data_IF_591767659587
#
_entry.id   IF_591767659587
#
_cell.length_a   1.000
_cell.length_b   1.000
_cell.length_c   1.000
_cell.angle_alpha   90.00
_cell.angle_beta   90.00
_cell.angle_gamma   90.00
#
_symmetry.space_group_name_H-M   'P 1'
#
loop_
_entity.id
_entity.type
_entity.pdbx_description
1 polymer ?
#
# COMPACT_ATOMS: atom_id res chain seq x y z
N UNK A 1 -11.45 14.12 -18.14
CA UNK A 1 -11.65 13.57 -17.01
C UNK A 1 -10.35 14.12 -15.97
N UNK A 2 -11.27 14.95 -14.54
CA UNK A 2 -9.78 15.47 -13.97
C UNK A 2 -10.11 14.26 -12.68
N UNK A 3 -9.21 14.45 -11.98
CA UNK A 3 -9.00 13.41 -10.76
C UNK A 3 -8.74 14.65 -9.60
N UNK A 4 -8.55 15.09 -8.67
CA UNK A 4 -8.00 15.64 -7.63
C UNK A 4 -7.53 14.92 -6.76
N UNK A 5 -6.25 15.63 -6.48
CA UNK A 5 -5.90 14.95 -5.15
C UNK A 5 -5.19 15.86 -4.56
N UNK A 6 -4.79 15.94 -2.97
CA UNK A 6 -4.34 16.38 -2.20
C UNK A 6 -2.85 16.85 -2.08
N UNK A 7 -1.92 17.60 -2.32
CA UNK A 7 -0.39 17.53 -2.51
C UNK A 7 -0.24 17.18 -1.00
N UNK A 8 -0.77 16.89 0.06
CA UNK A 8 0.02 16.29 1.10
C UNK A 8 -0.39 15.02 1.29
N UNK A 9 -0.58 14.46 0.34
CA UNK A 9 -0.40 12.71 -0.49
C UNK A 9 1.24 12.30 -0.27
N UNK A 10 1.85 10.87 0.16
CA UNK A 10 2.71 10.90 -0.28
C UNK A 10 3.64 11.15 -0.94
N UNK A 11 5.03 11.77 -1.43
CA UNK A 11 5.32 11.69 -2.57
C UNK A 11 5.28 10.58 -3.55
N UNK A 12 5.51 9.37 -3.23
CA UNK A 12 5.74 8.54 -3.99
C UNK A 12 4.09 7.99 -4.37
N UNK A 13 2.94 8.40 -3.45
CA UNK A 13 1.65 8.10 -3.93
C UNK A 13 1.34 8.88 -5.19
N UNK A 14 1.88 10.03 -5.19
CA UNK A 14 1.80 11.11 -6.72
C UNK A 14 2.48 10.68 -7.34
N UNK A 15 3.48 9.86 -7.24
CA UNK A 15 4.39 9.28 -8.41
C UNK A 15 3.01 7.84 -9.02
N UNK A 16 3.00 7.59 -8.56
CA UNK A 16 1.85 6.46 -9.03
C UNK A 16 1.04 6.85 -9.22
N UNK A 17 0.12 7.77 -8.92
CA UNK A 17 -0.90 8.39 -9.50
C UNK A 17 -0.62 9.56 -10.94
N UNK A 18 0.31 9.58 -10.85
CA UNK A 18 1.36 10.34 -12.61
C UNK A 18 0.91 9.68 -13.36
N UNK A 19 2.27 8.33 -13.00
CA UNK A 19 1.63 7.15 -13.98
C UNK A 19 1.14 6.26 -14.31
N UNK A 20 -0.19 5.99 -13.31
CA UNK A 20 -1.44 5.47 -13.70
C UNK A 20 -2.34 6.48 -14.71
N UNK A 21 -2.32 7.73 -14.38
CA UNK A 21 -3.21 8.62 -15.05
C UNK A 21 -2.80 8.95 -16.67
N UNK A 22 -1.35 9.34 -16.61
CA UNK A 22 -0.97 9.47 -17.98
C UNK A 22 -1.56 8.66 -19.02
N UNK A 23 -0.93 7.47 -19.02
CA UNK A 23 -1.36 6.42 -19.84
C UNK A 23 -3.05 6.34 -20.48
N UNK A 24 -4.15 6.96 -19.54
CA UNK A 24 -5.07 6.80 -19.90
C UNK A 24 -6.10 8.27 -19.91
N UNK A 25 -5.06 9.20 -20.28
CA UNK A 25 -5.24 10.72 -20.52
C UNK A 25 -6.22 11.39 -19.34
N UNK A 26 -5.95 11.02 -18.42
CA UNK A 26 -6.59 10.87 -16.63
C UNK A 26 -6.05 12.44 -16.83
N UNK A 27 -6.60 14.14 -16.61
CA UNK A 27 -6.10 15.10 -15.92
C UNK A 27 -5.88 14.99 -14.43
N UNK A 28 -4.74 15.10 -13.54
CA UNK A 28 -4.27 15.09 -12.28
C UNK A 28 -4.09 16.40 -11.92
N UNK A 29 -5.12 16.98 -10.83
CA UNK A 29 -4.70 17.97 -10.28
C UNK A 29 -4.31 17.89 -8.90
N UNK A 30 -3.09 18.48 -8.64
CA UNK A 30 -2.37 18.27 -7.43
C UNK A 30 -3.05 19.64 -6.76
N UNK A 31 -3.45 19.67 -5.37
CA UNK A 31 -3.86 21.08 -4.92
C UNK A 31 -3.39 20.80 -3.23
N UNK A 32 -3.45 21.81 -2.56
CA UNK A 32 -3.64 22.01 -1.16
C UNK A 32 -5.37 22.16 -0.95
N UNK A 33 -5.90 20.36 -0.51
CA UNK A 33 -7.27 20.68 -0.46
C UNK A 33 -7.49 20.83 1.12
N UNK A 34 -6.22 21.59 2.19
CA UNK A 34 -6.82 21.87 3.47
C UNK A 34 -7.45 23.35 3.47
N UNK A 35 -6.69 23.89 2.62
CA UNK A 35 -6.78 25.40 1.88
C UNK A 35 -7.91 25.87 1.35
N UNK A 36 -7.94 25.00 -0.12
CA UNK A 36 -9.00 25.54 -0.73
C UNK A 36 -9.25 24.43 -2.00
N UNK A 37 -10.38 24.24 -1.78
CA UNK A 37 -10.90 23.25 -2.95
C UNK A 37 -11.27 23.84 -4.04
N UNK A 38 -11.16 22.96 -5.72
CA UNK A 38 -11.08 23.77 -6.48
C UNK A 38 -12.74 23.49 -7.27
N UNK A 39 -12.60 24.16 -8.15
CA UNK A 39 -14.28 23.47 -8.36
C UNK A 39 -13.97 22.04 -8.91
N UNK A 40 -14.87 21.35 -8.53
CA UNK A 40 -15.21 19.70 -8.90
C UNK A 40 -16.04 19.35 -9.95
N UNK A 41 -16.54 20.10 -10.88
CA UNK A 41 -17.45 19.94 -12.21
C UNK A 41 -16.10 19.17 -12.87
N UNK A 42 -16.98 18.21 -13.71
CA UNK A 42 -16.15 17.37 -14.13
C UNK A 42 -14.77 16.57 -13.73
N UNK A 43 -14.47 16.50 -12.17
CA UNK A 43 -14.13 15.82 -11.59
C UNK A 43 -14.69 13.97 -11.53
N UNK A 44 -13.63 13.20 -11.72
CA UNK A 44 -14.34 11.63 -11.04
C UNK A 44 -14.09 11.37 -10.14
N UNK A 45 -13.23 11.84 -8.99
CA UNK A 45 -12.64 11.63 -7.91
C UNK A 45 -12.23 12.61 -7.27
N UNK A 46 -11.46 12.77 -5.90
CA UNK A 46 -10.94 13.39 -4.67
C UNK A 46 -10.42 12.54 -3.93
N UNK A 47 -9.31 12.65 -3.85
CA UNK A 47 -8.17 11.96 -3.37
C UNK A 47 -7.87 12.93 -1.92
N UNK A 48 -7.55 12.14 -0.65
CA UNK A 48 -7.11 12.81 0.72
C UNK A 48 -5.98 11.87 1.42
N UNK A 49 -5.45 11.69 2.03
CA UNK A 49 -4.24 10.93 3.38
C UNK A 49 -4.80 11.09 4.28
N UNK A 50 -4.61 10.43 5.23
CA UNK A 50 -4.67 10.83 6.68
C UNK A 50 -3.80 9.20 7.25
N UNK A 51 -2.74 9.59 8.12
CA UNK A 51 -2.33 10.77 8.25
C UNK A 51 -1.86 11.36 6.93
N UNK A 52 -1.16 12.40 6.78
CA UNK A 52 -0.73 13.17 5.86
C UNK A 52 0.55 12.91 5.68
N UNK A 53 1.17 12.97 4.58
CA UNK A 53 2.87 13.28 4.41
C UNK A 53 3.47 14.05 5.49
N UNK A 54 2.77 15.26 6.10
CA UNK A 54 3.36 15.79 7.63
C UNK A 54 3.17 15.12 8.54
N UNK A 55 2.18 14.04 8.86
CA UNK A 55 1.75 13.28 9.86
C UNK A 55 0.23 14.07 10.46
N UNK A 56 0.11 14.41 9.53
CA UNK A 56 -1.15 15.77 10.40
C UNK A 56 -2.88 14.80 10.00
N UNK A 57 -3.53 15.20 11.03
CA UNK A 57 -4.94 14.21 10.63
C UNK A 57 -5.80 15.16 11.04
N UNK A 58 -6.99 15.20 10.21
CA UNK A 58 -8.03 16.38 10.24
C UNK A 58 -9.29 15.55 9.83
N UNK A 59 -10.54 15.63 10.16
CA UNK A 59 -11.83 15.48 9.95
C UNK A 59 -12.28 16.39 8.49
N UNK A 60 -12.01 14.83 7.37
CA UNK A 60 -12.30 15.56 5.99
C UNK A 60 -13.86 15.24 5.50
N UNK A 61 -14.68 15.34 6.17
CA UNK A 61 -16.11 14.95 6.18
C UNK A 61 -17.01 16.23 5.34
N UNK A 62 -16.53 17.40 5.77
CA UNK A 62 -17.00 18.47 4.76
C UNK A 62 -16.65 18.16 3.17
N UNK A 63 -15.48 18.02 2.83
CA UNK A 63 -15.00 17.54 1.52
C UNK A 63 -15.64 16.26 0.78
N UNK A 64 -15.78 15.36 1.65
CA UNK A 64 -15.95 13.86 1.19
C UNK A 64 -17.61 14.56 0.87
N UNK A 65 -17.97 15.55 1.62
CA UNK A 65 -19.82 15.80 1.38
C UNK A 65 -19.65 16.31 0.22
N UNK A 66 -18.90 17.82 -0.40
CA UNK A 66 -18.54 18.57 -0.91
C UNK A 66 -18.77 17.46 -2.18
N UNK A 67 -17.51 16.68 -2.59
CA UNK A 67 -17.09 15.93 -3.53
C UNK A 67 -18.41 15.22 -4.19
N UNK A 68 -19.08 14.49 -3.35
CA UNK A 68 -20.65 13.55 -3.32
C UNK A 68 -21.49 14.80 -4.25
N UNK A 69 -21.89 15.90 -3.90
CA UNK A 69 -22.83 16.62 -4.35
C UNK A 69 -22.02 17.32 -5.72
N UNK A 70 -20.78 17.26 -5.88
CA UNK A 70 -20.10 17.79 -7.16
C UNK A 70 -20.86 16.26 -8.24
N UNK A 71 -20.85 14.75 -7.51
CA UNK A 71 -20.76 13.78 -8.49
C UNK A 71 -19.48 13.36 -8.58
N UNK A 72 -18.50 13.63 -7.72
CA UNK A 72 -17.02 13.30 -7.36
C UNK A 72 -16.88 12.04 -6.38
N UNK A 73 -16.11 10.99 -6.74
CA UNK A 73 -16.17 10.01 -5.73
C UNK A 73 -15.04 10.23 -4.72
N UNK A 74 -15.26 10.85 -3.61
CA UNK A 74 -14.33 10.71 -2.33
C UNK A 74 -13.93 9.86 -2.16
N UNK A 75 -12.48 9.95 -2.31
CA UNK A 75 -11.15 8.25 -1.92
C UNK A 75 -10.73 8.99 -0.70
N UNK A 76 -9.85 8.26 0.33
CA UNK A 76 -8.84 8.18 1.21
C UNK A 76 -8.34 7.33 1.58
N UNK A 77 -7.08 7.60 1.45
CA UNK A 77 -6.10 6.77 1.60
C UNK A 77 -5.40 6.95 3.35
N UNK A 78 -5.41 5.73 4.28
CA UNK A 78 -5.62 5.47 5.66
C UNK A 78 -4.83 4.58 5.92
N UNK A 79 -4.50 4.71 7.17
CA UNK A 79 -3.58 3.97 7.66
C UNK A 79 -4.17 2.73 8.42
N UNK A 80 -4.25 0.99 8.39
CA UNK A 80 -5.10 0.93 9.38
C UNK A 80 -5.07 0.67 10.77
N UNK A 81 -3.84 1.26 11.16
CA UNK A 81 -3.33 1.31 12.62
C UNK A 81 -4.30 2.52 13.54
N UNK A 82 -3.88 3.60 12.92
CA UNK A 82 -4.46 5.18 13.12
C UNK A 82 -6.10 4.53 13.00
N UNK A 83 -7.12 4.22 12.31
CA UNK A 83 -8.16 3.97 12.48
C UNK A 83 -8.70 3.17 13.56
N UNK A 84 -7.85 2.35 14.18
CA UNK A 84 -8.28 1.62 15.66
C UNK A 84 -8.37 2.77 16.74
N UNK A 85 -7.94 3.96 16.41
CA UNK A 85 -8.50 4.49 17.75
C UNK A 85 -8.88 6.24 17.19
N UNK A 86 -8.67 6.47 15.51
CA UNK A 86 -10.01 7.52 14.25
C UNK A 86 -10.98 7.23 14.22
N UNK A 87 -11.73 7.85 13.52
CA UNK A 87 -13.05 7.96 13.05
C UNK A 87 -12.75 7.44 11.74
N UNK A 88 -13.30 6.32 11.35
CA UNK A 88 -12.93 5.69 9.94
C UNK A 88 -13.37 6.70 8.58
N UNK A 89 -13.14 6.22 7.33
CA UNK A 89 -13.38 7.08 5.90
C UNK A 89 -14.85 7.28 5.90
N UNK A 90 -15.08 5.21 6.11
CA UNK A 90 -16.93 5.51 5.90
C UNK A 90 -18.01 6.21 6.34
N UNK A 91 -17.45 6.59 8.33
CA UNK A 91 -17.77 7.39 8.74
C UNK A 91 -18.10 8.83 8.70
N UNK A 92 -16.56 9.38 8.09
CA UNK A 92 -16.83 10.61 7.32
C UNK A 92 -17.38 10.74 6.32
N UNK A 93 -18.00 9.29 5.63
CA UNK A 93 -18.86 10.10 4.05
C UNK A 93 -18.05 10.00 3.27
N UNK A 94 -16.54 8.69 3.05
CA UNK A 94 -16.09 8.75 2.25
C UNK A 94 -16.32 7.17 1.22
N UNK A 95 -16.20 7.49 0.05
CA UNK A 95 -16.72 5.47 -0.37
C UNK A 95 -16.09 4.47 -0.82
N UNK A 96 -14.62 5.17 -1.22
CA UNK A 96 -13.56 4.16 -1.17
C UNK A 96 -12.54 4.31 0.03
N UNK A 97 -11.58 3.48 0.80
CA UNK A 97 -10.63 3.50 1.58
C UNK A 97 -9.92 2.92 1.19
N UNK A 98 -8.36 3.20 0.85
CA UNK A 98 -6.95 2.58 0.24
C UNK A 98 -6.46 2.67 1.27
N UNK A 99 -4.89 1.33 1.69
CA UNK A 99 -4.04 1.36 2.24
C UNK A 99 -3.12 0.78 2.41
N UNK A 100 -2.07 0.62 3.03
CA UNK A 100 -1.30 -0.44 3.41
C UNK A 100 -1.35 -1.22 4.29
N UNK A 101 -1.37 -2.59 4.74
CA UNK A 101 -1.50 -3.44 6.09
C UNK A 101 -0.32 -3.44 6.20
N UNK A 102 0.93 -3.01 5.95
CA UNK A 102 2.51 -3.01 6.42
C UNK A 102 2.35 -2.97 8.12
N UNK A 103 1.32 -1.74 8.64
CA UNK A 103 1.35 -1.74 9.82
C UNK A 103 1.02 -3.06 10.88
N UNK A 104 0.36 -3.79 10.21
CA UNK A 104 -0.03 -5.35 10.87
C UNK A 104 1.05 -6.16 10.71
N UNK A 105 2.09 -5.59 11.68
CA UNK A 105 3.13 -6.43 11.43
C UNK A 105 3.71 -7.05 10.53
N UNK A 106 4.30 -6.65 9.50
CA UNK A 106 4.65 -7.01 8.17
C UNK A 106 6.22 -6.03 8.22
N UNK A 107 7.06 -6.97 8.07
CA UNK A 107 8.23 -6.32 7.98
C UNK A 107 8.50 -5.29 7.04
N UNK A 108 9.12 -4.14 7.29
CA UNK A 108 10.08 -3.28 6.14
C UNK A 108 10.71 -4.44 4.74
N UNK A 109 11.28 -4.70 4.89
CA UNK A 109 11.84 -5.76 3.50
C UNK A 109 12.53 -4.85 2.86
N UNK A 110 13.12 -3.72 3.05
CA UNK A 110 13.79 -2.57 2.13
C UNK A 110 12.30 -2.07 0.97
N UNK A 111 11.31 -1.94 1.42
CA UNK A 111 10.48 -1.50 1.04
C UNK A 111 9.04 -2.92 0.17
N UNK A 112 9.07 -3.84 0.97
CA UNK A 112 8.21 -5.25 0.34
C UNK A 112 8.56 -6.29 -0.01
N UNK A 113 7.73 -7.00 -0.74
CA UNK A 113 6.33 -6.82 -0.94
C UNK A 113 5.30 -6.79 0.55
N UNK A 114 4.64 -5.75 0.33
CA UNK A 114 3.27 -5.96 1.23
C UNK A 114 1.89 -5.75 0.69
N UNK A 115 0.93 -6.28 1.57
CA UNK A 115 -0.22 -6.49 1.42
C UNK A 115 -1.10 -4.92 1.30
N UNK A 116 -2.22 -4.44 0.50
CA UNK A 116 -2.84 -3.47 0.67
C UNK A 116 -4.04 -3.90 0.82
N UNK A 117 -5.25 -2.61 1.23
CA UNK A 117 -6.54 -3.43 1.55
C UNK A 117 -7.04 -2.08 0.43
N UNK A 118 -8.82 -2.63 0.39
CA UNK A 118 -9.89 -1.69 -0.25
C UNK A 118 -10.99 -1.88 -0.11
N UNK A 119 -11.58 -1.04 0.83
CA UNK A 119 -12.72 -0.84 1.03
C UNK A 119 -13.81 0.04 0.19
N UNK A 120 -15.14 -0.35 0.04
CA UNK A 120 -15.89 0.99 -0.82
C UNK A 120 -17.35 0.65 -0.23
N UNK A 121 -18.31 1.04 -0.63
CA UNK A 121 -19.80 1.32 -0.78
C UNK A 121 -20.40 0.00 -1.65
N UNK A 122 -21.27 -0.75 -1.44
CA UNK A 122 -21.69 -1.59 -2.47
C UNK A 122 -21.93 -1.27 -3.87
N UNK A 123 -22.55 -0.09 -3.84
CA UNK A 123 -22.72 0.55 -5.19
C UNK A 123 -21.51 0.24 -6.06
N UNK A 124 -20.24 -0.14 -5.75
CA UNK A 124 -19.27 -0.17 -6.72
C UNK A 124 -18.97 -1.62 -6.40
N UNK A 125 -19.30 -2.14 -6.03
CA UNK A 125 -18.84 -3.77 -5.76
C UNK A 125 -18.44 -4.33 -7.02
N UNK A 126 -19.35 -3.78 -8.16
CA UNK A 126 -19.53 -4.19 -9.30
C UNK A 126 -18.14 -3.90 -10.40
N UNK A 127 -17.63 -3.12 -9.46
CA UNK A 127 -16.56 -2.44 -10.35
C UNK A 127 -14.70 -2.64 -9.66
N UNK A 128 -15.60 -2.77 -8.58
CA UNK A 128 -14.15 -3.17 -7.51
C UNK A 128 -13.09 -4.47 -8.44
N UNK A 129 -11.81 -3.78 -8.10
CA UNK A 129 -10.43 -4.73 -8.42
C UNK A 129 -10.65 -5.99 -7.71
N UNK A 130 -9.69 -7.07 -8.33
CA UNK A 130 -9.66 -8.46 -7.20
C UNK A 130 -11.49 -8.87 -7.29
N UNK A 131 -11.21 -10.26 -6.96
CA UNK A 131 -11.94 -11.30 -6.89
C UNK A 131 -12.56 -10.94 -5.56
N UNK A 132 -13.80 -11.59 -5.38
CA UNK A 132 -15.06 -10.90 -3.86
C UNK A 132 -15.61 -12.77 -3.87
N UNK A 133 -15.05 -13.32 -2.65
CA UNK A 133 -15.21 -14.73 -2.24
C UNK A 133 -16.59 -14.74 -1.62
N UNK A 134 -17.79 -15.43 -1.57
CA UNK A 134 -18.79 -15.40 -1.11
C UNK A 134 -18.57 -16.48 -0.49
N UNK A 135 -19.95 -16.57 1.23
CA UNK A 135 -20.35 -17.78 1.94
C UNK A 135 -21.05 -18.74 1.35
N UNK A 136 -21.10 -19.82 1.07
CA UNK A 136 -22.32 -20.54 0.35
C UNK A 136 -21.89 -21.77 1.34
N UNK A 137 -23.04 -23.34 0.88
CA UNK A 137 -22.83 -24.21 1.14
C UNK A 137 -22.77 -24.98 0.32
N UNK A 138 -21.73 -26.74 0.71
CA UNK A 138 -21.56 -27.61 -0.24
C UNK A 138 -23.25 -28.38 -0.40
N UNK A 139 -22.65 -29.35 -0.82
CA UNK A 139 -23.94 -30.64 -1.03
C UNK A 139 -24.51 -31.07 -0.23
N UNK A 140 -23.21 -31.00 0.92
CA UNK A 140 -23.57 -31.53 2.54
C UNK A 140 -24.19 -30.85 3.30
N UNK A 141 -24.32 -29.41 2.77
CA UNK A 141 -24.59 -28.35 3.84
C UNK A 141 -23.74 -27.60 4.72
N UNK A 142 -22.37 -28.21 4.38
CA UNK A 142 -21.08 -27.51 5.06
C UNK A 142 -21.19 -26.18 4.75
N UNK A 143 -20.94 -25.04 5.45
CA UNK A 143 -19.68 -23.85 4.71
C UNK A 143 -18.97 -24.04 4.06
N UNK A 144 -18.89 -23.61 2.40
CA UNK A 144 -18.10 -23.44 1.22
C UNK A 144 -18.02 -21.80 0.68
N UNK A 145 -16.80 -21.69 0.33
CA UNK A 145 -16.51 -20.20 -0.35
C UNK A 145 -16.45 -20.66 -1.86
N UNK A 146 -17.20 -19.55 -2.29
CA UNK A 146 -16.71 -19.51 -3.51
C UNK A 146 -16.64 -17.63 -4.49
N UNK A 147 -16.17 -17.81 -5.47
CA UNK A 147 -16.41 -16.60 -6.07
C UNK A 147 -17.92 -16.05 -6.05
N UNK A 148 -17.89 -15.17 -5.93
CA UNK A 148 -19.14 -14.52 -5.81
C UNK A 148 -19.32 -13.44 -6.98
N UNK A 149 -20.42 -12.78 -8.00
CA UNK A 149 -20.43 -12.11 -8.45
C UNK A 149 -19.72 -12.58 -10.01
N UNK A 150 -19.54 -13.69 -10.10
CA UNK A 150 -18.85 -13.91 -11.61
C UNK A 150 -18.68 -13.57 -12.75
N UNK A 151 -20.10 -12.72 -12.92
CA UNK A 151 -20.34 -12.04 -14.16
C UNK A 151 -19.11 -11.02 -14.45
N UNK A 152 -18.12 -10.54 -13.34
CA UNK A 152 -16.98 -9.63 -13.56
C UNK A 152 -15.62 -10.14 -13.54
N UNK A 153 -15.46 -11.58 -13.96
CA UNK A 153 -14.24 -12.83 -13.29
C UNK A 153 -14.18 -12.84 -15.07
N UNK A 154 -12.97 -12.68 -15.21
CA UNK A 154 -12.21 -13.06 -16.63
C UNK A 154 -12.66 -14.01 -17.41
N UNK A 155 -13.02 -14.85 -16.67
CA UNK A 155 -13.58 -16.43 -18.05
C UNK A 155 -14.61 -16.55 -18.46
N UNK A 156 -15.56 -15.13 -18.05
CA UNK A 156 -16.89 -15.22 -18.21
C UNK A 156 -16.32 -13.54 -19.10
N UNK A 157 -16.12 -12.66 -18.69
CA UNK A 157 -15.89 -11.15 -19.52
C UNK A 157 -14.72 -10.93 -20.28
N UNK A 158 -14.11 -11.73 -20.33
CA UNK A 158 -12.52 -11.45 -21.18
C UNK A 158 -11.74 -10.50 -20.95
N UNK A 159 -11.68 -9.48 -21.97
CA UNK A 159 -11.00 -8.05 -21.78
C UNK A 159 -11.97 -7.33 -21.63
N UNK A 160 -13.40 -7.71 -20.73
CA UNK A 160 -14.20 -6.91 -20.39
C UNK A 160 -14.23 -7.14 -18.70
N UNK A 161 -13.36 -7.26 -18.45
CA UNK A 161 -13.24 -8.00 -17.38
C UNK A 161 -13.26 -7.06 -16.06
N UNK A 162 -13.73 -6.48 -15.19
CA UNK A 162 -12.92 -5.76 -13.98
C UNK A 162 -12.39 -6.60 -12.90
N UNK A 163 -12.53 -8.05 -12.93
CA UNK A 163 -11.27 -8.20 -11.46
C UNK A 163 -9.85 -8.95 -12.53
N UNK A 164 -9.46 -8.44 -12.52
CA UNK A 164 -8.22 -8.58 -13.52
C UNK A 164 -6.96 -8.57 -12.68
N UNK A 165 -7.01 -8.94 -11.28
CA UNK A 165 -5.71 -9.57 -10.25
C UNK A 165 -5.68 -10.89 -10.96
N UNK A 166 -4.12 -11.23 -11.52
CA UNK A 166 -3.72 -12.29 -11.41
C UNK A 166 -3.12 -12.88 -10.19
N UNK A 167 -2.19 -12.20 -9.46
CA UNK A 167 -1.18 -12.44 -8.46
C UNK A 167 -1.59 -11.38 -7.41
N UNK A 168 -1.85 -11.73 -6.06
CA UNK A 168 -1.73 -10.81 -4.99
C UNK A 168 -0.75 -11.40 -3.76
N UNK A 169 -0.44 -10.29 -2.78
CA UNK A 169 0.28 -10.49 -1.88
C UNK A 169 -0.12 -11.27 -0.50
N UNK A 170 -0.94 -12.76 -1.11
CA UNK A 170 -1.43 -13.30 0.09
C UNK A 170 -1.00 -13.78 1.22
N UNK A 171 0.23 -14.23 1.39
CA UNK A 171 1.17 -14.29 2.56
C UNK A 171 1.27 -13.15 3.57
N UNK A 172 1.22 -12.39 2.92
CA UNK A 172 1.57 -10.99 3.32
C UNK A 172 -0.01 -10.34 3.92
N UNK A 173 -1.43 -10.61 3.64
CA UNK A 173 -2.09 -10.29 3.71
C UNK A 173 -2.76 -11.92 4.80
N UNK A 174 -2.50 -12.82 4.38
CA UNK A 174 -2.77 -13.96 6.09
C UNK A 174 -1.74 -13.07 7.28
N UNK A 175 -0.67 -12.88 7.20
CA UNK A 175 0.17 -12.35 8.18
C UNK A 175 -0.64 -11.32 8.79
N UNK A 176 -1.00 -10.20 8.29
CA UNK A 176 -1.62 -8.79 8.50
C UNK A 176 -3.43 -9.47 9.14
N UNK A 177 -3.61 -10.70 8.92
CA UNK A 177 -5.12 -10.79 9.20
C UNK A 177 -4.52 -11.34 10.95
N UNK A 178 -3.68 -12.33 10.88
CA UNK A 178 -3.12 -13.19 12.12
C UNK A 178 -2.56 -12.35 12.81
N UNK A 179 -2.30 -11.26 12.90
CA UNK A 179 -1.90 -10.00 13.62
C UNK A 179 -2.90 -9.42 13.83
N UNK A 180 -3.89 -8.85 13.72
CA UNK A 180 -5.42 -8.34 13.85
C UNK A 180 -5.97 -9.76 15.01
N UNK A 181 -5.98 -11.02 14.14
CA UNK A 181 -6.70 -12.11 15.37
C UNK A 181 -5.61 -12.32 16.99
N UNK A 182 -4.54 -11.95 16.89
CA UNK A 182 -3.16 -12.37 17.86
C UNK A 182 -3.66 -10.86 18.84
N UNK A 183 -3.62 -9.90 18.22
CA UNK A 183 -3.97 -8.67 19.11
C UNK A 183 -5.37 -8.23 19.57
N UNK A 184 -6.28 -8.70 18.62
CA UNK A 184 -7.52 -8.27 18.66
C UNK A 184 -7.98 -6.58 18.96
N UNK A 185 -9.35 -6.34 19.08
CA UNK A 185 -9.48 -4.83 18.85
C UNK A 185 -8.66 -3.86 20.39
N UNK A 186 -8.77 -4.83 21.34
CA UNK A 186 -8.33 -3.85 22.28
C UNK A 186 -6.67 -4.01 22.36
N UNK A 187 -6.04 -4.79 21.48
CA UNK A 187 -4.73 -5.02 21.62
C UNK A 187 -4.07 -3.83 20.28
N UNK A 188 -4.86 -3.94 19.25
CA UNK A 188 -4.43 -2.94 18.49
C UNK A 188 -4.60 -1.32 18.74
N UNK A 189 -5.50 -0.83 19.62
CA UNK A 189 -6.03 -0.16 20.44
C UNK A 189 -5.14 0.69 21.33
N UNK A 190 -4.54 -0.57 21.78
CA UNK A 190 -3.53 -0.12 22.99
C UNK A 190 -1.87 0.13 22.49
N UNK A 191 -1.91 -0.44 20.65
CA UNK A 191 -0.83 -0.33 19.79
C UNK A 191 -0.77 1.12 19.92
N UNK A 192 -1.88 1.49 19.20
CA UNK A 192 -2.01 2.87 18.52
C UNK A 192 -1.85 3.89 19.56
N UNK A 193 -2.92 3.34 20.29
CA UNK A 193 -2.61 5.08 21.61
C UNK A 193 -1.13 5.11 22.17
N UNK A 194 -0.33 3.48 21.83
CA UNK A 194 1.02 3.94 22.70
C UNK A 194 1.83 4.83 21.47
N UNK A 195 1.74 4.80 19.92
CA UNK A 195 2.20 5.22 19.10
C UNK A 195 1.81 6.34 18.97
N UNK A 196 0.93 7.21 19.35
CA UNK A 196 0.70 8.53 19.58
C UNK A 196 0.89 9.10 20.47
N UNK A 197 0.89 8.01 22.09
CA UNK A 197 1.72 9.07 23.78
C UNK A 197 2.71 9.25 22.63
N UNK A 198 3.41 8.42 22.16
CA UNK A 198 5.35 8.84 22.14
C UNK A 198 5.73 9.95 20.84
N UNK A 199 4.40 10.41 19.72
CA UNK A 199 4.73 11.36 18.98
C UNK A 199 4.27 12.14 19.64
N UNK A 200 3.01 12.81 20.91
CA UNK A 200 2.52 13.69 21.06
C UNK A 200 3.77 13.97 22.53
N UNK A 201 4.26 13.11 22.98
CA UNK A 201 5.66 13.29 23.86
C UNK A 201 6.96 13.98 23.31
N UNK A 202 7.41 13.04 22.41
CA UNK A 202 8.32 14.25 21.46
C UNK A 202 7.72 15.44 21.46
N UNK A 203 6.47 15.78 20.79
CA UNK A 203 5.97 16.83 20.32
C UNK A 203 6.16 18.12 21.05
N UNK A 204 5.69 17.64 22.40
CA UNK A 204 5.28 18.73 23.53
C UNK A 204 7.01 18.68 24.33
N UNK A 205 7.39 18.05 24.25
CA UNK A 205 8.94 18.51 25.20
C UNK A 205 9.73 19.17 23.87
N UNK A 206 9.80 18.94 22.73
CA UNK A 206 10.33 19.87 21.86
C UNK A 206 10.25 21.55 21.73
N UNK A 207 8.37 21.31 22.15
CA UNK A 207 7.83 23.11 22.54
C UNK A 207 8.23 23.42 23.30
N UNK A 208 8.13 22.28 24.61
CA UNK A 208 8.61 23.15 26.20
C UNK A 208 10.00 23.50 25.66
N UNK A 209 10.92 22.99 24.69
CA UNK A 209 12.40 23.87 24.61
C UNK A 209 12.82 24.59 23.58
N UNK A 210 11.07 25.19 23.11
CA UNK A 210 11.47 26.19 22.22
C UNK A 210 11.16 25.82 20.64
N UNK A 211 11.46 24.65 20.45
CA UNK A 211 11.58 24.33 19.19
C UNK A 211 9.86 24.26 18.07
N UNK A 212 9.75 24.43 17.14
CA UNK A 212 8.98 24.78 16.59
C UNK A 212 8.17 23.17 15.77
N UNK A 213 7.19 22.74 16.20
CA UNK A 213 6.61 21.64 15.75
C UNK A 213 5.25 21.99 15.37
N UNK A 214 5.36 21.87 13.73
CA UNK A 214 4.60 22.09 13.29
C UNK A 214 3.02 21.00 12.66
N UNK A 215 1.92 21.87 12.41
CA UNK A 215 0.89 20.83 12.24
C UNK A 215 -0.02 20.86 13.65
N UNK A 216 -1.19 20.35 13.41
CA UNK A 216 -2.46 20.27 13.98
C UNK A 216 -2.54 18.62 14.88
N UNK A 217 -3.37 18.11 14.88
CA UNK A 217 -4.14 16.86 15.27
C UNK A 217 -2.98 15.88 14.37
N UNK A 218 -2.01 14.65 14.99
CA UNK A 218 -1.44 13.73 15.15
C UNK A 218 -1.45 12.68 15.19
N UNK A 219 -0.77 11.38 14.68
CA UNK A 219 -1.32 10.11 14.70
C UNK A 219 0.19 9.41 15.65
N UNK A 220 1.06 9.38 14.54
CA UNK A 220 2.50 9.11 14.87
C UNK A 220 3.58 9.51 14.12
N UNK A 221 3.16 10.66 13.73
CA UNK A 221 4.04 11.68 13.16
C UNK A 221 4.14 13.15 13.41
N UNK A 222 5.94 13.14 13.51
CA UNK A 222 6.30 14.84 14.52
C UNK A 222 6.88 15.73 13.32
N UNK A 223 6.69 16.78 13.06
CA UNK A 223 7.00 17.48 11.98
C UNK A 223 7.43 18.59 12.49
N UNK A 224 9.03 18.64 12.60
CA UNK A 224 9.38 19.86 13.09
C UNK A 224 10.44 20.77 12.26
N UNK A 225 9.94 21.78 12.53
CA UNK A 225 10.27 23.12 11.82
C UNK A 225 12.11 23.90 12.05
N UNK A 226 12.89 23.31 11.64
CA UNK A 226 14.20 23.90 11.92
C UNK A 226 14.35 25.38 11.42
N UNK A 227 15.12 25.80 12.18
CA UNK A 227 15.51 27.62 11.62
C UNK A 227 16.58 27.60 10.52
N UNK A 228 17.12 26.80 9.96
CA UNK A 228 17.08 27.00 8.60
C UNK A 228 17.42 25.50 8.44
N UNK A 229 18.09 25.43 6.92
CA UNK A 229 18.30 24.36 6.21
C UNK A 229 19.31 23.19 6.70
N UNK A 230 20.44 24.13 7.14
CA UNK A 230 21.30 23.65 7.93
C UNK A 230 21.79 23.43 9.46
N UNK A 231 20.29 23.77 9.90
CA UNK A 231 19.85 23.43 11.40
C UNK A 231 19.39 22.21 11.17
N UNK A 232 18.48 22.01 10.23
CA UNK A 232 17.64 20.78 9.66
C UNK A 232 18.97 19.44 9.38
N UNK A 233 20.20 19.67 8.80
CA UNK A 233 21.06 19.10 8.16
C UNK A 233 21.73 18.77 9.84
N UNK A 234 21.90 19.76 10.76
CA UNK A 234 22.81 19.52 11.90
C UNK A 234 21.26 18.51 12.86
N UNK A 235 20.19 18.63 13.13
CA UNK A 235 19.45 18.06 13.60
C UNK A 235 19.39 16.34 13.46
N UNK A 236 19.24 16.23 11.40
CA UNK A 236 19.29 14.91 11.04
C UNK A 236 20.67 14.03 11.33
N UNK A 237 22.08 15.14 11.75
CA UNK A 237 23.25 14.21 11.52
C UNK A 237 23.35 13.73 13.37
N UNK A 238 22.98 14.68 14.04
CA UNK A 238 22.80 13.85 15.31
C UNK A 238 22.16 13.02 15.65
N UNK A 239 21.00 13.21 15.15
CA UNK A 239 20.46 12.24 15.28
C UNK A 239 21.01 10.52 14.21
N UNK A 240 21.53 10.57 12.91
CA UNK A 240 21.93 9.33 12.50
C UNK A 240 22.90 9.04 13.28
N UNK A 241 23.82 9.86 13.78
CA UNK A 241 25.02 9.77 15.15
C UNK A 241 24.62 8.72 16.43
N UNK A 242 23.50 9.08 16.39
CA UNK A 242 22.65 8.25 17.70
C UNK A 242 21.99 7.06 17.26
N UNK A 243 21.96 6.74 16.22
CA UNK A 243 21.45 5.80 15.22
C UNK A 243 20.34 5.44 14.71
N UNK A 244 19.84 6.92 14.40
CA UNK A 244 18.07 7.18 14.00
C UNK A 244 18.05 7.81 12.45
N UNK A 245 17.45 7.49 11.53
CA UNK A 245 17.50 8.12 10.68
C UNK A 245 16.33 9.16 10.91
N UNK A 246 16.41 10.65 10.33
CA UNK A 246 15.14 11.15 10.32
C UNK A 246 15.15 11.48 9.10
N UNK A 247 13.66 11.52 8.09
CA UNK A 247 12.76 12.53 7.53
C UNK A 247 13.57 13.39 6.98
N UNK A 248 14.05 14.15 6.23
CA UNK A 248 14.43 15.69 5.82
C UNK A 248 13.30 15.55 4.31
N UNK A 249 13.09 17.17 4.57
CA UNK A 249 12.29 17.91 3.30
C UNK A 249 12.89 18.43 2.05
N UNK A 250 12.89 18.19 0.72
CA UNK A 250 14.14 18.66 -0.09
C UNK A 250 13.68 20.16 -0.46
N UNK A 251 14.39 20.75 0.06
CA UNK A 251 14.02 22.22 0.35
C UNK A 251 13.86 23.32 1.14
N UNK A 252 13.00 22.34 2.01
CA UNK A 252 12.70 22.99 3.31
C UNK A 252 13.09 22.74 4.39
N UNK A 253 12.96 23.49 5.16
CA UNK A 253 13.52 23.59 6.59
C UNK A 253 13.34 22.60 7.77
N UNK A 254 12.77 21.26 7.59
CA UNK A 254 11.57 20.83 8.13
C UNK A 254 12.21 19.19 8.21
N UNK A 255 12.18 18.38 9.38
CA UNK A 255 12.17 17.31 9.71
C UNK A 255 11.44 16.56 10.53
N UNK A 256 10.68 14.68 9.58
CA UNK A 256 9.73 14.33 10.13
C UNK A 256 10.43 13.39 10.93
N UNK A 257 9.66 13.22 12.18
CA UNK A 257 10.12 11.60 12.96
C UNK A 257 8.79 10.69 12.77
N UNK A 258 8.50 9.26 12.58
CA UNK A 258 8.01 8.72 12.38
C UNK A 258 8.29 7.41 13.83
N UNK A 259 6.97 7.01 14.16
CA UNK A 259 7.08 6.26 14.94
C UNK A 259 6.13 5.03 14.81
N UNK A 260 6.72 3.85 15.16
CA UNK A 260 5.86 2.72 15.29
C UNK A 260 5.66 1.88 16.99
N UNK A 261 4.94 0.25 17.16
CA UNK A 261 5.31 -0.08 17.68
C UNK A 261 6.59 -0.65 18.25
N UNK A 262 7.78 -0.61 17.68
CA UNK A 262 8.82 -1.11 18.10
C UNK A 262 9.75 -0.28 18.41
N UNK A 263 9.45 1.19 18.49
CA UNK A 263 9.84 2.42 18.89
C UNK A 263 9.97 2.43 20.81
N UNK A 264 10.81 2.47 21.20
CA UNK A 264 10.68 2.50 22.47
C UNK A 264 10.79 3.86 22.94
N UNK A 265 10.74 4.25 24.47
CA UNK A 265 10.54 5.38 25.51
C UNK A 265 11.74 6.04 25.24
N UNK A 266 12.88 5.27 25.74
CA UNK A 266 14.31 5.78 25.29
C UNK A 266 15.14 5.67 24.21
N UNK A 267 14.48 5.82 22.74
CA UNK A 267 14.67 5.67 21.61
C UNK A 267 13.94 7.45 21.26
N UNK A 268 12.67 7.73 22.14
CA UNK A 268 11.75 9.23 21.50
C UNK A 268 12.80 9.85 22.81
N UNK A 269 13.51 9.52 23.71
CA UNK A 269 14.16 10.48 24.19
C UNK A 269 15.97 10.67 23.86
N UNK A 270 16.13 9.10 23.22
CA UNK A 270 17.26 9.99 22.28
C UNK A 270 17.02 10.56 21.15
N UNK A 271 15.99 10.68 20.47
CA UNK A 271 15.94 11.40 19.21
C UNK A 271 15.38 12.89 20.17
N UNK A 272 14.88 12.96 21.21
CA UNK A 272 14.51 14.58 21.75
C UNK A 272 16.09 15.44 22.17
N UNK A 273 17.07 14.26 22.37
CA UNK A 273 18.39 14.84 22.65
C UNK A 273 18.71 15.26 21.72
N UNK A 274 18.76 14.62 20.12
CA UNK A 274 19.11 14.70 19.33
C UNK A 274 18.81 16.19 18.43
N UNK A 275 17.62 16.05 18.50
CA UNK A 275 17.07 17.45 18.05
C UNK A 275 17.26 18.71 18.94
N UNK A 276 17.14 18.51 20.10
CA UNK A 276 16.91 19.71 21.52
C UNK A 276 17.63 18.98 22.50
N UNK A 277 19.00 19.49 22.58
CA UNK A 277 20.08 18.34 23.40
C UNK A 277 19.89 19.33 24.70
N UNK A 278 20.07 18.41 25.41
CA UNK A 278 20.17 19.28 27.29
C UNK A 278 18.21 19.12 27.34
N UNK A 279 17.29 19.04 26.59
CA UNK A 279 15.68 19.05 26.84
C UNK A 279 15.68 17.74 27.94
N UNK A 280 14.49 18.16 29.39
CA UNK A 280 14.55 17.43 29.99
C UNK A 280 12.76 16.88 29.53
N UNK A 281 12.57 15.87 29.65
CA UNK A 281 11.45 15.20 28.94
C UNK A 281 10.23 15.42 29.79
N UNK A 282 9.08 16.20 29.68
CA UNK A 282 8.13 16.41 30.22
C UNK A 282 7.25 15.26 30.98
N UNK A 283 6.35 14.87 31.75
CA UNK A 283 4.99 13.55 31.36
C UNK A 283 4.07 14.01 30.68
N UNK A 284 3.75 13.27 29.41
CA UNK A 284 2.52 13.68 28.68
C UNK A 284 1.38 12.81 28.97
N UNK A 285 0.31 13.59 29.42
CA UNK A 285 -0.96 13.16 29.60
C UNK A 285 -0.78 12.98 28.17
N UNK A 286 -1.60 11.51 27.49
CA UNK A 286 -1.94 11.25 26.51
C UNK A 286 -3.46 12.31 26.00
N UNK A 287 -2.72 13.43 25.09
CA UNK A 287 -4.06 14.12 25.36
C UNK A 287 -4.96 13.32 24.17
N UNK A 288 -6.47 13.45 24.90
CA UNK A 288 -7.34 12.85 24.10
C UNK A 288 -7.71 13.42 22.68
N UNK A 289 -7.83 12.53 21.77
CA UNK A 289 -8.25 13.06 20.17
C UNK A 289 -9.72 14.02 20.13
N UNK A 290 -9.87 14.79 19.21
CA UNK A 290 -11.16 16.05 20.01
C UNK A 290 -11.76 14.98 19.28
N UNK A 291 -12.79 15.23 19.57
CA UNK A 291 -14.31 14.28 19.55
C UNK A 291 -14.71 13.90 18.10
N UNK A 292 -14.88 15.02 17.32
CA UNK A 292 -14.65 15.02 15.98
C UNK A 292 -13.74 13.86 15.47
N UNK A 293 -12.80 13.42 15.61
CA UNK A 293 -11.36 12.47 14.80
C UNK A 293 -11.73 11.42 15.87
N UNK A 294 -12.23 10.96 17.21
CA UNK A 294 -12.22 9.83 17.97
C UNK A 294 -12.94 9.04 17.29
N UNK A 295 -12.72 7.83 17.21
CA UNK A 295 -13.32 6.51 16.84
C UNK A 295 -14.58 6.24 17.90
N UNK A 296 -15.57 6.45 17.94
CA UNK A 296 -16.43 5.92 18.70
C UNK A 296 -17.57 4.25 18.02
N UNK A 297 -17.14 3.91 16.94
CA UNK A 297 -17.51 2.81 16.51
C UNK A 297 -16.53 1.62 16.45
N UNK A 298 -17.14 0.36 17.01
CA UNK A 298 -16.56 -0.88 17.39
C UNK A 298 -16.08 -1.65 16.04
N UNK A 299 -15.18 -2.50 16.28
CA UNK A 299 -14.52 -3.08 14.87
C UNK A 299 -14.24 -4.47 15.52
N UNK A 300 -13.82 -5.23 14.54
CA UNK A 300 -13.59 -6.87 14.50
C UNK A 300 -14.88 -7.41 15.60
N UNK A 301 -15.53 -7.25 15.60
CA UNK A 301 -16.77 -7.44 16.23
C UNK A 301 -16.54 -9.29 17.02
N UNK A 302 -16.52 -9.57 15.42
CA UNK A 302 -16.21 -11.01 15.17
C UNK A 302 -15.67 -11.65 16.41
N UNK A 303 -15.67 -13.49 16.96
CA UNK A 303 -15.16 -14.34 18.03
C UNK A 303 -13.88 -14.17 17.20
N UNK A 304 -13.33 -14.79 16.39
CA UNK A 304 -12.08 -14.73 15.69
C UNK A 304 -11.30 -13.75 16.28
N UNK A 305 -11.40 -12.80 16.10
CA UNK A 305 -10.64 -11.42 16.91
C UNK A 305 -10.96 -11.36 18.16
N UNK A 306 -11.22 -12.65 19.07
CA UNK A 306 -11.47 -12.36 20.23
C UNK A 306 -11.03 -12.94 21.05
N UNK A 307 -10.78 -14.88 20.56
CA UNK A 307 -10.26 -15.62 21.01
C UNK A 307 -9.04 -16.49 20.93
N UNK A 308 -8.30 -16.18 20.23
CA UNK A 308 -7.18 -16.64 19.47
C UNK A 308 -5.65 -15.75 20.19
N UNK A 309 -5.75 -15.53 21.34
CA UNK A 309 -4.58 -14.22 22.51
C UNK A 309 -3.67 -14.97 22.85
N UNK A 310 -3.39 -16.51 22.84
CA UNK A 310 -1.99 -17.13 23.36
C UNK A 310 -1.76 -17.66 22.18
N UNK A 311 0.16 -17.93 22.36
CA UNK A 311 0.53 -18.98 21.51
C UNK A 311 0.09 -20.47 21.56
N UNK A 312 -0.58 -21.00 22.22
CA UNK A 312 -1.08 -22.10 22.16
C UNK A 312 -2.40 -22.00 21.27
N UNK A 313 -3.22 -21.24 21.08
CA UNK A 313 -4.59 -21.30 20.46
C UNK A 313 -4.28 -20.77 19.17
N UNK A 314 -3.22 -19.84 19.17
CA UNK A 314 -2.82 -19.43 17.81
C UNK A 314 -2.12 -20.23 16.84
N UNK A 315 -1.29 -21.24 17.11
CA UNK A 315 -0.66 -22.47 16.47
C UNK A 315 -1.85 -23.29 16.33
N UNK A 316 -2.77 -23.78 17.21
CA UNK A 316 -3.78 -24.61 17.02
C UNK A 316 -4.85 -24.14 15.65
N UNK A 317 -5.14 -22.71 15.75
CA UNK A 317 -5.91 -22.32 14.88
C UNK A 317 -5.72 -22.09 13.45
N UNK A 318 -3.95 -21.65 13.75
CA UNK A 318 -3.21 -21.70 12.11
C UNK A 318 -3.11 -23.37 11.90
N UNK A 319 -2.80 -24.09 12.34
CA UNK A 319 -2.92 -25.83 12.16
C UNK A 319 -4.29 -26.10 11.92
N UNK A 320 -5.14 -25.57 12.35
CA UNK A 320 -6.86 -25.87 11.72
C UNK A 320 -7.55 -25.19 10.43
N UNK A 321 -6.79 -24.25 9.75
CA UNK A 321 -7.02 -23.46 8.78
C UNK A 321 -6.03 -24.46 7.80
N UNK A 322 -4.56 -24.54 8.24
CA UNK A 322 -4.23 -25.19 7.06
C UNK A 322 -4.69 -26.72 6.46
N UNK A 323 -4.88 -27.37 7.66
CA UNK A 323 -5.36 -28.60 7.56
C UNK A 323 -7.02 -28.96 6.57
N UNK A 324 -7.61 -27.87 5.99
CA UNK A 324 -8.65 -27.34 5.60
C UNK A 324 -8.58 -27.22 4.27
N UNK A 325 -7.09 -26.81 3.83
CA UNK A 325 -6.56 -26.51 2.38
C UNK A 325 -5.79 -27.55 1.88
N UNK A 326 -5.82 -27.26 0.53
CA UNK A 326 -4.08 -28.01 -0.12
C UNK A 326 -2.85 -27.57 0.18
N UNK A 327 -2.06 -28.99 0.62
CA UNK A 327 -0.74 -28.45 1.42
C UNK A 327 0.16 -29.01 0.44
N UNK A 328 0.94 -29.05 0.22
CA UNK A 328 2.44 -29.91 -0.90
C UNK A 328 2.58 -30.60 -0.24
N UNK A 329 2.97 -30.75 1.27
CA UNK A 329 3.00 -31.65 1.95
C UNK A 329 2.50 -33.40 1.85
N UNK A 330 0.97 -32.62 1.20
CA UNK A 330 0.25 -34.00 1.23
C UNK A 330 -0.61 -33.81 -0.11
N UNK A 331 -0.22 -33.19 -1.10
CA UNK A 331 -0.97 -32.77 -2.24
C UNK A 331 -0.59 -32.14 -3.32
N UNK A 332 -0.63 -32.48 -4.32
CA UNK A 332 -0.11 -32.04 -5.52
C UNK A 332 -1.26 -30.21 -6.02
N UNK A 333 -1.06 -29.69 -6.34
CA UNK A 333 -1.45 -28.65 -7.09
C UNK A 333 -1.57 -28.67 -8.22
N UNK A 334 -3.66 -28.46 -8.34
CA UNK A 334 -4.15 -28.83 -9.37
C UNK A 334 -4.04 -27.62 -10.85
N UNK A 335 -3.31 -26.30 -10.56
CA UNK A 335 -3.39 -25.28 -11.37
C UNK A 335 -1.51 -24.93 -11.68
N UNK A 336 -1.44 -23.83 -11.83
CA UNK A 336 0.10 -23.17 -12.36
C UNK A 336 -0.16 -22.40 -10.92
N UNK A 337 0.94 -22.55 -10.27
CA UNK A 337 1.13 -21.42 -9.15
C UNK A 337 1.86 -19.86 -9.60
N UNK A 338 1.21 -19.32 -9.08
CA UNK A 338 1.72 -17.98 -9.64
C UNK A 338 2.50 -17.39 -8.25
N UNK A 339 1.76 -17.84 -6.64
CA UNK A 339 2.33 -17.52 -5.78
C UNK A 339 3.02 -18.08 -5.12
N UNK A 340 2.86 -19.59 -5.23
CA UNK A 340 3.31 -21.10 -4.50
C UNK A 340 5.17 -21.33 -5.30
N UNK A 341 5.60 -21.12 -4.32
CA UNK A 341 7.07 -21.50 -4.53
C UNK A 341 7.18 -22.42 -3.82
N UNK A 342 8.08 -23.33 -4.22
CA UNK A 342 8.89 -24.58 -3.06
C UNK A 342 9.90 -24.44 -2.85
N UNK A 343 10.42 -22.91 -1.78
CA UNK A 343 11.61 -22.79 -1.41
C UNK A 343 11.89 -23.27 -0.12
N UNK A 344 13.12 -23.85 0.35
CA UNK A 344 13.29 -24.56 1.06
C UNK A 344 13.04 -23.27 2.77
N UNK A 345 13.17 -24.16 3.67
CA UNK A 345 12.70 -23.07 4.86
C UNK A 345 13.87 -22.35 5.20
N UNK A 346 15.17 -23.21 4.38
CA UNK A 346 16.55 -22.53 5.09
C UNK A 346 16.61 -21.34 4.17
N UNK A 347 16.12 -21.50 2.92
CA UNK A 347 16.16 -19.96 2.19
C UNK A 347 15.17 -19.07 2.47
N UNK A 348 13.68 -19.29 3.44
CA UNK A 348 13.22 -18.31 4.03
C UNK A 348 13.57 -17.15 4.87
N UNK A 349 14.51 -18.17 5.89
CA UNK A 349 14.83 -17.92 7.02
C UNK A 349 15.42 -16.59 6.96
N UNK A 350 16.43 -16.21 6.26
CA UNK A 350 16.98 -14.71 6.64
C UNK A 350 15.95 -13.43 5.72
N UNK A 351 14.62 -13.78 5.39
CA UNK A 351 13.42 -12.69 5.39
C UNK A 351 13.28 -12.12 7.11
N UNK A 352 13.00 -13.05 7.79
CA UNK A 352 12.91 -12.89 9.41
C UNK A 352 14.04 -12.23 10.00
N UNK A 353 15.32 -11.80 9.18
CA UNK A 353 16.31 -11.50 9.74
C UNK A 353 16.13 -9.61 9.99
N UNK A 354 16.22 -9.62 11.78
CA UNK A 354 16.54 -7.77 11.33
C UNK A 354 17.12 -7.10 10.28
N UNK A 355 18.21 -7.81 9.84
CA UNK A 355 19.26 -6.68 9.24
C UNK A 355 18.46 -6.75 7.21
N UNK A 356 17.72 -7.55 7.32
CA UNK A 356 16.87 -7.54 6.15
C UNK A 356 15.49 -7.59 6.17
N UNK A 357 14.46 -8.18 7.30
CA UNK A 357 13.24 -7.41 7.77
C UNK A 357 12.99 -6.09 8.15
N UNK A 358 14.60 -5.26 9.12
CA UNK A 358 14.22 -4.21 9.11
C UNK A 358 14.63 -2.98 8.62
N UNK A 359 14.86 -3.24 7.31
CA UNK A 359 15.62 -1.82 6.28
C UNK A 359 14.57 -1.39 5.75
N UNK A 360 14.39 0.10 6.11
CA UNK A 360 13.60 0.62 5.65
C UNK A 360 13.83 1.45 3.75
N UNK A 361 13.46 1.16 3.13
CA UNK A 361 12.76 1.68 2.25
C UNK A 361 14.17 2.63 1.33
N UNK A 362 14.09 3.76 2.13
CA UNK A 362 14.83 4.80 1.77
C UNK A 362 15.57 5.21 3.22
N UNK A 363 16.32 4.25 3.70
CA UNK A 363 17.72 4.35 4.03
C UNK A 363 18.68 4.88 3.19
N UNK A 364 19.62 5.27 3.86
CA UNK A 364 20.67 6.28 3.08
C UNK A 364 21.58 5.05 2.49
N UNK A 365 21.64 5.03 1.38
CA UNK A 365 22.30 4.53 0.23
C UNK A 365 24.00 3.51 0.59
N UNK A 366 24.74 4.51 1.83
CA UNK A 366 25.42 4.30 2.63
C UNK A 366 25.38 2.89 3.78
N UNK A 367 24.22 2.74 3.84
CA UNK A 367 23.46 1.96 4.50
C UNK A 367 22.79 0.52 3.88
N UNK A 368 22.81 0.41 2.99
CA UNK A 368 22.28 -0.28 2.23
C UNK A 368 23.29 -1.28 1.14
N UNK A 369 24.46 -0.95 1.47
CA UNK A 369 25.02 -1.32 0.90
C UNK A 369 25.41 -3.08 0.26
N UNK A 370 24.74 -3.47 0.89
CA UNK A 370 24.61 -4.82 0.85
C UNK A 370 23.49 -5.59 -0.01
N UNK A 371 22.50 -4.42 0.20
CA UNK A 371 21.09 -4.93 -0.52
C UNK A 371 21.42 -4.43 -2.10
N UNK A 372 22.45 -3.34 -2.58
CA UNK A 372 22.08 -2.64 -3.73
C UNK A 372 23.55 -3.68 -4.50
N UNK A 373 24.44 -4.49 -3.42
CA UNK A 373 25.44 -5.29 -4.28
C UNK A 373 24.28 -6.71 -4.48
N UNK A 374 23.46 -7.17 -3.85
CA UNK A 374 22.69 -8.21 -4.28
C UNK A 374 21.56 -7.94 -5.77
N UNK A 375 21.04 -6.52 -5.13
CA UNK A 375 20.43 -6.52 -6.77
C UNK A 375 21.02 -6.53 -7.95
N UNK A 376 22.48 -5.50 -8.01
CA UNK A 376 23.30 -5.55 -9.05
C UNK A 376 23.69 -7.55 -9.35
N UNK A 377 23.88 -8.09 -8.53
CA UNK A 377 24.02 -10.02 -8.99
C UNK A 377 23.01 -9.90 -9.56
N UNK A 378 21.86 -10.01 -9.00
CA UNK A 378 20.39 -10.76 -9.87
C UNK A 378 20.19 -10.10 -10.98
N UNK A 379 20.28 -8.61 -11.15
CA UNK A 379 20.11 -7.92 -12.25
C UNK A 379 21.04 -8.75 -13.63
N UNK A 380 22.16 -9.30 -12.94
CA UNK A 380 23.49 -9.36 -14.17
C UNK A 380 23.35 -10.93 -14.58
N UNK A 381 22.64 -11.31 -13.49
CA UNK A 381 21.87 -13.12 -13.69
C UNK A 381 21.28 -13.04 -14.30
N UNK A 382 20.04 -12.50 -13.93
CA UNK A 382 18.72 -12.51 -14.71
C UNK A 382 19.18 -11.70 -16.60
N UNK A 383 19.80 -10.90 -16.33
CA UNK A 383 20.29 -10.36 -18.10
C UNK A 383 21.28 -11.88 -18.87
N UNK A 384 21.97 -12.17 -18.52
CA UNK A 384 23.13 -13.59 -18.30
C UNK A 384 21.85 -14.44 -18.77
N UNK A 385 21.00 -14.55 -18.15
CA UNK A 385 19.50 -15.99 -18.45
C UNK A 385 18.97 -15.90 -19.69
N UNK A 386 19.00 -14.74 -19.70
CA UNK A 386 17.55 -14.22 -20.59
C UNK A 386 18.38 -13.14 -21.84
N UNK A 387 19.26 -12.99 -22.01
CA UNK A 387 20.12 -12.48 -23.29
C UNK A 387 19.78 -10.82 -23.73
N UNK A 388 19.09 -10.11 -22.37
CA UNK A 388 18.82 -8.55 -22.45
C UNK A 388 19.81 -7.78 -21.54
N UNK A 389 19.87 -6.57 -22.35
CA UNK A 389 20.93 -5.62 -22.21
C UNK A 389 20.68 -5.14 -20.51
N UNK A 390 19.65 -5.33 -20.32
CA UNK A 390 19.30 -4.43 -18.92
C UNK A 390 18.07 -5.20 -18.33
N UNK A 391 17.80 -5.48 -16.93
CA UNK A 391 16.89 -5.51 -16.29
C UNK A 391 16.42 -4.74 -14.85
N UNK A 392 15.50 -4.77 -14.70
CA UNK A 392 14.32 -4.15 -13.84
C UNK A 392 13.52 -5.04 -12.26
N UNK A 393 13.80 -4.66 -11.36
CA UNK A 393 13.56 -5.52 -10.21
C UNK A 393 12.48 -5.05 -9.27
N UNK A 394 12.31 -3.92 -9.85
CA UNK A 394 11.10 -2.70 -9.53
C UNK A 394 9.66 -3.24 -9.62
N UNK A 395 9.03 -4.17 -10.81
CA UNK A 395 7.83 -4.44 -10.70
C UNK A 395 7.59 -5.63 -9.36
N UNK A 396 6.31 -5.35 -8.54
CA UNK A 396 5.99 -6.04 -7.12
C UNK A 396 5.45 -7.38 -7.81
N UNK A 397 4.88 -7.82 -8.74
CA UNK A 397 4.13 -9.06 -9.53
C UNK A 397 4.06 -9.71 -10.92
N UNK A 398 4.28 -10.11 -11.47
CA UNK A 398 4.23 -10.29 -13.08
C UNK A 398 3.00 -9.69 -13.47
N UNK A 399 1.99 -9.56 -13.07
CA UNK A 399 1.20 -8.06 -13.77
C UNK A 399 1.79 -7.02 -14.53
N UNK A 400 2.43 -6.08 -12.77
CA UNK A 400 3.51 -5.24 -12.68
C UNK A 400 4.28 -5.31 -13.77
N UNK A 401 4.93 -6.43 -14.00
CA UNK A 401 6.16 -6.91 -14.69
C UNK A 401 5.94 -6.58 -16.79
N UNK A 402 4.38 -6.96 -16.67
CA UNK A 402 3.88 -7.19 -17.88
C UNK A 402 3.50 -5.46 -18.03
N UNK A 403 2.73 -4.63 -17.39
CA UNK A 403 2.35 -3.44 -17.28
C UNK A 403 3.61 -2.27 -17.58
N UNK A 404 4.63 -2.80 -16.71
CA UNK A 404 5.81 -1.89 -16.81
C UNK A 404 6.21 -2.01 -17.94
N UNK A 405 6.43 -3.08 -19.13
CA UNK A 405 7.07 -3.97 -20.44
C UNK A 405 6.35 -3.25 -21.59
N UNK A 406 4.69 -2.99 -21.47
CA UNK A 406 3.85 -2.60 -21.86
C UNK A 406 4.18 -0.76 -21.87
N UNK A 407 4.44 -0.40 -21.02
CA UNK A 407 4.46 0.92 -20.52
C UNK A 407 5.69 1.59 -21.44
N UNK A 408 6.55 0.79 -21.49
CA UNK A 408 8.04 0.99 -21.70
C UNK A 408 7.87 1.04 -23.44
N UNK A 409 7.36 -0.23 -24.30
CA UNK A 409 6.90 -0.06 -25.48
C UNK A 409 6.16 1.22 -25.67
N UNK A 410 5.05 1.41 -24.95
CA UNK A 410 4.46 2.52 -25.42
C UNK A 410 5.18 3.86 -25.89
N UNK A 411 5.70 4.36 -24.63
CA UNK A 411 7.24 5.25 -24.51
C UNK A 411 8.07 5.23 -25.78
N UNK A 412 8.27 4.19 -25.89
CA UNK A 412 9.74 4.07 -27.32
C UNK A 412 8.77 4.53 -28.74
N UNK A 413 7.47 3.59 -28.60
CA UNK A 413 7.09 4.54 -29.97
C UNK A 413 6.51 5.60 -29.73
N UNK A 414 5.80 6.41 -29.10
CA UNK A 414 5.77 8.03 -28.52
C UNK A 414 7.36 8.31 -28.96
N UNK A 415 8.65 8.11 -28.70
CA UNK A 415 9.78 8.75 -28.57
C UNK A 415 9.92 8.74 -30.30
N UNK A 416 9.76 7.86 -30.95
CA UNK A 416 9.74 7.62 -32.22
C UNK A 416 8.84 8.27 -33.18
N UNK A 417 7.81 8.67 -32.56
CA UNK A 417 6.51 9.26 -33.47
C UNK A 417 5.76 8.36 -33.41
N UNK A 418 5.72 7.45 -33.45
CA UNK A 418 4.75 6.68 -33.60
C UNK A 418 3.77 6.63 -33.00
N UNK A 419 2.89 7.93 -32.39
CA UNK A 419 1.44 7.67 -31.50
C UNK A 419 0.32 7.23 -31.66
N UNK A 420 0.12 6.86 -32.79
CA UNK A 420 -0.88 5.60 -33.46
C UNK A 420 -0.96 4.28 -33.52
N UNK A 421 -0.10 3.44 -32.71
CA UNK A 421 0.51 2.46 -32.51
C UNK A 421 -0.06 2.24 -30.91
N UNK A 422 -1.81 2.23 -30.78
CA UNK A 422 -2.27 2.30 -30.01
C UNK A 422 -3.24 0.57 -30.12
N UNK A 423 -2.55 -0.31 -30.79
CA UNK A 423 -3.31 -1.55 -30.39
C UNK A 423 -2.56 -2.91 -30.17
N UNK A 424 -3.32 -3.45 -29.17
CA UNK A 424 -2.44 -4.91 -28.31
C UNK A 424 -2.79 -5.78 -29.09
N UNK A 425 -2.51 -6.76 -30.38
CA UNK A 425 -3.00 -7.89 -30.76
C UNK A 425 -2.67 -9.34 -29.76
N UNK A 426 -3.20 -10.14 -29.42
CA UNK A 426 -3.01 -10.88 -28.03
C UNK A 426 -3.67 -11.93 -28.66
N UNK A 427 -3.76 -13.27 -28.20
CA UNK A 427 -4.04 -14.75 -28.16
C UNK A 427 -4.86 -14.87 -27.90
N UNK A 428 -6.00 -15.22 -28.09
CA UNK A 428 -7.54 -16.30 -27.20
C UNK A 428 -6.98 -16.89 -26.35
N UNK A 429 -5.76 -17.51 -26.50
CA UNK A 429 -5.53 -18.62 -25.12
C UNK A 429 -4.32 -17.95 -24.37
N UNK A 430 -4.01 -16.63 -24.69
CA UNK A 430 -3.70 -15.87 -23.47
C UNK A 430 -4.15 -15.95 -21.84
N UNK A 431 -3.45 -15.76 -21.36
CA UNK A 431 -4.03 -15.28 -19.82
C UNK A 431 -4.92 -14.01 -19.63
N UNK A 432 -5.71 -14.01 -19.05
CA UNK A 432 -6.56 -12.61 -18.71
C UNK A 432 -6.08 -11.49 -18.05
N UNK A 433 -5.04 -11.43 -17.62
CA UNK A 433 -4.02 -10.80 -17.36
C UNK A 433 -3.17 -9.75 -18.71
N UNK A 434 -2.92 -10.46 -19.73
CA UNK A 434 -2.54 -9.95 -20.98
C UNK A 434 -3.34 -8.64 -21.86
N UNK A 435 -4.25 -8.83 -22.10
CA UNK A 435 -5.21 -7.67 -22.36
C UNK A 435 -5.65 -6.89 -21.17
N UNK A 436 -5.53 -7.05 -19.86
CA UNK A 436 -6.02 -6.13 -18.58
C UNK A 436 -5.01 -5.40 -18.65
N UNK A 437 -3.35 -5.76 -18.61
CA UNK A 437 -2.40 -5.04 -18.53
C UNK A 437 -2.17 -3.96 -20.24
N UNK A 438 -2.83 -4.83 -20.97
CA UNK A 438 -2.67 -3.53 -22.44
C UNK A 438 -3.38 -2.46 -22.05
N UNK A 439 -4.90 -2.53 -21.85
CA UNK A 439 -6.10 -1.63 -21.62
C UNK A 439 -5.24 -0.80 -20.28
N UNK A 440 -4.72 -0.93 -19.15
CA UNK A 440 -4.31 -0.66 -18.48
C UNK A 440 -3.14 0.75 -18.86
N UNK A 441 -2.30 0.35 -19.74
CA UNK A 441 -1.26 0.61 -20.21
C UNK A 441 -1.62 1.75 -21.60
N UNK A 442 -2.85 1.66 -21.81
CA UNK A 442 -3.48 2.72 -22.37
C UNK A 442 -3.49 2.51 -24.44
N UNK A 443 -3.20 0.67 -24.58
CA UNK A 443 -3.98 0.17 -25.67
C UNK A 443 -5.04 -0.62 -25.78
N UNK A 444 -5.54 -0.88 -26.83
CA UNK A 444 -6.78 -1.28 -27.01
C UNK A 444 -6.00 -2.56 -28.00
N UNK A 445 -7.12 -3.93 -27.03
CA UNK A 445 -7.14 -5.42 -27.33
C UNK A 445 -8.09 -6.03 -28.73
N UNK A 446 -7.10 -6.62 -29.87
CA UNK A 446 -7.23 -7.09 -30.61
C UNK A 446 -7.15 -8.73 -30.22
N UNK A 447 -8.38 -9.58 -29.93
CA UNK A 447 -8.25 -10.53 -29.61
C UNK A 447 -7.82 -11.18 -31.56
N UNK A 448 -6.81 -12.38 -31.22
CA UNK A 448 -6.56 -13.40 -32.21
C UNK A 448 -6.90 -14.72 -31.73
N UNK A 449 -7.45 -15.24 -32.93
CA UNK A 449 -8.17 -16.84 -33.15
C UNK A 449 -6.79 -17.83 -32.98
N UNK A 450 -7.44 -19.03 -31.59
CA UNK A 450 -6.36 -20.13 -31.96
C UNK A 450 -7.06 -21.50 -32.23
N UNK A 451 -6.17 -22.02 -33.24
CA UNK A 451 -6.61 -23.68 -33.92
C UNK A 451 -5.30 -24.48 -33.05
N UNK A 452 -6.04 -25.49 -32.76
CA UNK A 452 -5.38 -26.45 -31.83
C UNK A 452 -4.16 -26.03 -30.49
N UNK A 453 -4.34 -24.94 -30.38
CA UNK A 453 -3.52 -24.60 -29.16
C UNK A 453 -2.65 -23.56 -29.66
N UNK A 454 -2.54 -23.52 -31.06
CA UNK A 454 -1.85 -22.67 -32.15
C UNK A 454 -2.28 -21.12 -32.20
N UNK A 455 -1.52 -20.17 -32.82
CA UNK A 455 -2.34 -18.73 -33.22
C UNK A 455 -2.89 -19.11 -34.69
N UNK A 456 -4.15 -18.63 -34.65
CA UNK A 456 -4.50 -18.76 -35.91
C UNK A 456 -3.18 -17.76 -36.98
N UNK A 457 -2.53 -18.25 -37.73
CA UNK A 457 -2.30 -17.33 -38.66
C UNK A 457 -2.91 -16.17 -39.60
N UNK A 458 -3.81 -16.80 -40.43
CA UNK A 458 -4.59 -16.42 -40.58
C UNK A 458 -5.47 -15.15 -40.58
N UNK A 459 -6.07 -15.66 -39.20
CA UNK A 459 -6.85 -14.50 -38.40
C UNK A 459 -5.76 -13.27 -38.07
N UNK A 460 -4.43 -13.77 -37.61
CA UNK A 460 -3.31 -12.88 -37.53
C UNK A 460 -3.52 -12.06 -38.66
N UNK A 461 -2.87 -12.06 -40.31
CA UNK A 461 -2.68 -11.28 -40.98
C UNK A 461 -3.98 -10.86 -40.90
N UNK A 462 -5.42 -10.98 -41.11
CA UNK A 462 -6.94 -10.45 -41.32
C UNK A 462 -6.73 -9.31 -40.51
N UNK A 463 -5.96 -9.04 -39.14
CA UNK A 463 -5.83 -8.25 -38.23
C UNK A 463 -5.05 -7.55 -38.05
N UNK A 464 -3.79 -7.37 -39.24
CA UNK A 464 -2.78 -6.36 -39.16
C UNK A 464 -3.08 -5.58 -40.44
#
# INVERSE_FOLDING_TARGET
>A
TRFVVSDQCHPQTLAVLRGRAEPLGMELVVVDLATSVPDLADCCGVLVQSPDTRGTVKNWSSLAKLAKDAGAVPVMIADPMSLTIMTPPGEMGFDIAVGSTQRFGIPMGYGGPHAAYMATREQYVRRMPGRIIGVSKDSTGATAYRMAIQTREQHIRRDRATSNICTSQVLLAIMAGMYAIWHGPAGLRSIAEGVRRRANWLATSLQSAGVDVLGGERFDTVLVQAQSLNDAAAMTKRSLDAGFNLRRFDGEPLVGVTFDETTSDADVFTILQAIAPGTSCGSVDASALPSDLARTSGYLLNDVFNTHHSETEMLRYITRLQSRDLSLAHSMIPLGSCTMKLNATSEMLPVSWRTFGGMHPFAPQDQCAGYITMFGQLEQRLADLTGFDGVSLQPNAGSQGEYAGLLAIRAWHHANGDRDRTVCIIPMSAHGTNPASAIVAGFSVVPVACDEGDISIDDLKAKI
#
